data_IF_372129283907
#
_entry.id   IF_372129283907
#
_cell.length_a   1.000
_cell.length_b   1.000
_cell.length_c   1.000
_cell.angle_alpha   90.00
_cell.angle_beta   90.00
_cell.angle_gamma   90.00
#
_symmetry.space_group_name_H-M   'P 1'
#
loop_
_entity.id
_entity.type
_entity.pdbx_description
1 polymer ?
#
# COMPACT_ATOMS: atom_id res chain seq x y z
N UNK A 1 2.10 -24.42 -3.62
CA UNK A 1 2.96 -25.73 -3.74
C UNK A 1 4.24 -25.35 -2.80
N UNK A 2 4.88 -24.03 -2.31
CA UNK A 2 5.58 -24.01 -1.67
C UNK A 2 5.52 -24.08 0.07
N UNK A 3 4.17 -24.70 0.55
CA UNK A 3 4.22 -25.06 1.61
C UNK A 3 4.41 -25.98 2.26
N UNK A 4 4.33 -27.83 1.34
CA UNK A 4 4.30 -28.98 1.70
C UNK A 4 5.98 -29.07 1.77
N UNK A 5 6.82 -28.41 0.90
CA UNK A 5 7.98 -29.14 0.65
C UNK A 5 8.67 -28.07 1.92
N UNK A 6 8.57 -26.83 2.38
CA UNK A 6 8.72 -25.96 3.55
C UNK A 6 8.32 -26.88 4.94
N UNK A 7 7.34 -27.15 5.16
CA UNK A 7 6.74 -28.15 5.61
C UNK A 7 7.80 -29.15 6.06
N UNK A 8 8.02 -30.13 5.12
CA UNK A 8 8.76 -31.26 5.10
C UNK A 8 10.52 -31.13 5.42
N UNK A 9 10.72 -30.34 5.10
CA UNK A 9 12.11 -29.28 5.58
C UNK A 9 12.04 -29.07 7.10
N UNK A 10 11.14 -28.57 7.27
CA UNK A 10 10.94 -28.35 9.07
C UNK A 10 10.66 -29.48 10.09
N UNK A 11 9.97 -30.88 9.08
CA UNK A 11 10.33 -31.84 10.03
C UNK A 11 11.89 -32.52 9.83
N UNK A 12 12.40 -32.58 8.84
CA UNK A 12 13.69 -32.77 8.47
C UNK A 12 14.68 -32.55 9.94
N UNK A 13 15.08 -30.99 9.65
CA UNK A 13 15.54 -29.87 10.25
C UNK A 13 15.51 -29.67 12.01
N UNK A 14 13.71 -29.78 12.07
CA UNK A 14 13.71 -29.68 13.73
C UNK A 14 12.49 -30.63 14.39
N UNK A 15 13.50 -30.85 15.44
CA UNK A 15 12.69 -32.08 16.24
C UNK A 15 11.33 -32.04 16.70
N UNK A 16 10.70 -31.31 16.02
CA UNK A 16 9.23 -30.96 16.49
C UNK A 16 8.09 -31.42 15.70
N UNK A 17 8.01 -32.81 16.11
CA UNK A 17 6.50 -33.90 15.75
C UNK A 17 5.41 -33.01 16.28
N UNK A 18 4.53 -32.79 15.40
CA UNK A 18 2.68 -32.70 15.99
C UNK A 18 2.46 -33.95 16.03
N UNK A 19 2.10 -33.73 17.74
CA UNK A 19 1.38 -34.77 18.68
C UNK A 19 0.05 -35.28 18.50
N UNK A 20 -0.82 -36.15 18.07
CA UNK A 20 -2.08 -36.27 17.69
C UNK A 20 -3.21 -35.98 19.41
N UNK A 21 -2.60 -34.74 20.31
CA UNK A 21 -3.48 -34.26 20.86
C UNK A 21 -4.25 -32.81 20.96
N UNK A 22 -5.94 -33.65 20.35
CA UNK A 22 -6.58 -32.13 20.64
C UNK A 22 -6.51 -31.76 21.82
N UNK A 23 -6.83 -30.26 22.23
CA UNK A 23 -6.80 -29.68 23.41
C UNK A 23 -8.15 -28.57 23.17
N UNK A 24 -9.04 -29.05 23.02
CA UNK A 24 -10.28 -27.91 22.91
C UNK A 24 -10.08 -26.86 23.67
N UNK A 25 -10.10 -26.70 24.77
CA UNK A 25 -9.85 -25.47 25.64
C UNK A 25 -8.89 -24.82 24.62
N UNK A 26 -7.39 -24.89 23.82
CA UNK A 26 -6.60 -23.80 23.42
C UNK A 26 -6.94 -23.73 22.09
N UNK A 27 -8.06 -24.28 21.27
CA UNK A 27 -9.24 -24.34 19.84
C UNK A 27 -9.75 -22.85 20.31
N UNK A 28 -10.35 -23.24 21.49
CA UNK A 28 -11.69 -22.10 22.13
C UNK A 28 -10.89 -20.33 22.54
N UNK A 29 -9.80 -20.63 23.17
CA UNK A 29 -8.78 -19.33 23.29
C UNK A 29 -8.59 -18.97 21.78
N UNK A 30 -8.05 -19.60 20.83
CA UNK A 30 -7.11 -19.21 19.50
C UNK A 30 -8.57 -18.81 18.65
N UNK A 31 -9.62 -19.40 18.91
CA UNK A 31 -10.63 -19.05 17.91
C UNK A 31 -11.30 -18.00 17.68
N UNK A 32 -11.50 -16.99 19.32
CA UNK A 32 -11.95 -16.25 18.76
C UNK A 32 -11.19 -14.90 17.74
N UNK A 33 -9.85 -15.34 18.00
CA UNK A 33 -8.77 -14.23 17.30
C UNK A 33 -8.36 -14.83 15.73
N UNK A 34 -8.73 -16.07 15.06
CA UNK A 34 -8.75 -16.51 14.17
C UNK A 34 -10.00 -16.12 12.97
N UNK A 35 -10.96 -16.57 14.01
CA UNK A 35 -11.86 -16.04 12.91
C UNK A 35 -12.45 -14.96 12.95
N UNK A 36 -11.85 -13.74 13.64
CA UNK A 36 -11.89 -12.15 13.48
C UNK A 36 -11.04 -11.86 12.07
N UNK A 37 -9.84 -12.22 12.29
CA UNK A 37 -9.30 -12.54 11.11
C UNK A 37 -9.54 -13.09 9.97
N UNK A 38 -10.30 -14.02 9.58
CA UNK A 38 -10.84 -14.84 8.80
C UNK A 38 -12.30 -13.66 8.12
N UNK A 39 -12.87 -13.44 8.91
CA UNK A 39 -14.02 -13.04 8.80
C UNK A 39 -13.66 -11.27 7.85
N UNK A 40 -12.45 -11.18 8.85
CA UNK A 40 -12.09 -9.37 8.20
C UNK A 40 -11.29 -9.82 6.95
N UNK A 41 -10.44 -10.91 6.49
CA UNK A 41 -10.29 -10.76 5.32
C UNK A 41 -11.46 -11.75 3.81
N UNK A 42 -12.08 -12.13 4.46
CA UNK A 42 -13.62 -12.06 3.67
C UNK A 42 -14.00 -11.07 3.13
N UNK A 43 -14.19 -10.20 4.09
CA UNK A 43 -14.88 -8.86 3.89
C UNK A 43 -13.63 -8.02 3.21
N UNK A 44 -12.54 -8.16 3.61
CA UNK A 44 -11.69 -7.26 2.64
C UNK A 44 -12.02 -8.12 0.97
N UNK A 45 -11.36 -8.98 0.85
CA UNK A 45 -11.72 -9.63 -0.80
C UNK A 45 -13.17 -9.89 -1.04
N UNK A 46 -14.02 -9.44 -0.33
CA UNK A 46 -15.18 -8.92 -1.71
C UNK A 46 -15.06 -7.50 -1.66
N UNK A 47 -14.88 -6.74 -0.76
CA UNK A 47 -14.47 -5.11 -1.01
C UNK A 47 -13.61 -4.93 -1.96
N UNK A 48 -12.92 -5.62 -2.35
CA UNK A 48 -11.79 -5.32 -3.33
C UNK A 48 -11.81 -5.47 -4.48
N UNK A 49 -13.12 -6.50 -4.54
CA UNK A 49 -13.56 -6.07 -6.47
C UNK A 49 -14.72 -5.45 -6.19
N UNK A 50 -15.58 -5.00 -5.31
CA UNK A 50 -16.72 -4.78 -5.18
C UNK A 50 -16.28 -3.11 -6.81
N UNK A 51 -15.49 -2.53 -6.70
CA UNK A 51 -14.97 -1.29 -8.06
C UNK A 51 -15.56 -2.24 -9.54
N UNK A 52 -15.04 -3.62 -9.73
CA UNK A 52 -15.00 -4.01 -10.72
C UNK A 52 -16.21 -4.79 -10.96
N UNK A 53 -17.33 -5.05 -9.79
CA UNK A 53 -18.31 -5.92 -10.01
C UNK A 53 -19.34 -4.59 -10.56
N UNK A 54 -19.29 -3.56 -9.50
CA UNK A 54 -19.84 -2.30 -9.71
C UNK A 54 -19.80 -1.72 -11.38
N UNK A 55 -18.20 -1.87 -11.93
CA UNK A 55 -18.07 -0.98 -12.87
C UNK A 55 -18.41 -2.10 -14.31
N UNK A 56 -18.39 -3.12 -13.67
CA UNK A 56 -19.21 -4.32 -15.12
C UNK A 56 -20.18 -4.27 -14.85
N UNK A 57 -20.85 -3.83 -14.06
CA UNK A 57 -22.22 -4.26 -14.15
C UNK A 57 -23.08 -2.73 -14.57
N UNK A 58 -22.63 -1.68 -14.24
CA UNK A 58 -23.46 -0.48 -14.28
C UNK A 58 -22.49 0.59 -16.11
N UNK A 59 -21.60 -0.06 -16.14
CA UNK A 59 -21.15 0.69 -17.54
C UNK A 59 -21.20 -0.41 -18.04
N UNK A 60 -19.58 -0.15 -19.42
CA UNK A 60 -19.57 -1.07 -20.66
C UNK A 60 -18.46 -2.27 -20.41
N UNK A 61 -18.16 -3.48 -20.78
CA UNK A 61 -17.49 -4.25 -20.65
C UNK A 61 -15.78 -3.32 -21.06
N UNK A 62 -15.78 -2.58 -21.74
CA UNK A 62 -14.57 -1.85 -22.03
C UNK A 62 -14.35 -1.03 -21.20
N UNK A 63 -15.18 -0.13 -20.63
CA UNK A 63 -14.65 0.76 -19.02
C UNK A 63 -14.06 -0.26 -18.40
N UNK A 64 -14.73 -1.43 -18.07
CA UNK A 64 -14.17 -2.38 -17.03
C UNK A 64 -12.59 -2.79 -17.96
N UNK A 65 -12.53 -2.91 -18.65
CA UNK A 65 -11.14 -2.96 -19.49
C UNK A 65 -9.96 -2.35 -18.91
N UNK A 66 -10.38 -1.16 -19.03
CA UNK A 66 -10.31 0.34 -19.11
C UNK A 66 -9.63 0.46 -17.79
N UNK A 67 -10.44 0.09 -17.05
CA UNK A 67 -9.83 0.21 -15.06
C UNK A 67 -9.32 -0.94 -14.72
N UNK A 68 -9.46 -2.10 -15.35
CA UNK A 68 -8.49 -3.15 -14.61
C UNK A 68 -7.05 -2.95 -15.13
N UNK A 69 -7.40 -2.96 -16.40
CA UNK A 69 -5.73 -2.63 -17.02
C UNK A 69 -4.49 -1.64 -15.82
N UNK A 70 -5.84 0.01 -15.82
CA UNK A 70 -5.28 0.39 -15.12
C UNK A 70 -4.51 0.85 -13.86
N UNK A 71 -5.87 -0.20 -13.16
CA UNK A 71 -5.59 -0.85 -11.45
C UNK A 71 -4.49 -2.17 -11.27
N UNK A 72 -4.21 -2.95 -12.69
CA UNK A 72 -3.34 -3.98 -12.55
C UNK A 72 -2.07 -3.10 -12.52
N UNK A 73 -2.08 -2.60 -13.19
CA UNK A 73 -0.26 -1.49 -13.59
C UNK A 73 0.10 -0.84 -12.12
N UNK A 74 -0.84 0.08 -11.79
CA UNK A 74 -0.53 1.01 -10.28
C UNK A 74 -0.06 -0.06 -9.27
N UNK A 75 -1.16 -1.31 -8.94
CA UNK A 75 -0.85 -2.50 -7.90
C UNK A 75 0.46 -2.84 -7.88
N UNK A 76 1.16 -3.09 -9.31
CA UNK A 76 2.58 -3.60 -8.76
C UNK A 76 3.72 -2.95 -7.80
N UNK A 77 3.98 -1.81 -7.52
CA UNK A 77 4.49 -1.15 -7.06
C UNK A 77 3.83 -1.33 -5.47
N UNK A 78 2.59 -0.80 -5.03
CA UNK A 78 1.81 -1.15 -4.25
C UNK A 78 2.16 -2.02 -3.09
N UNK A 79 1.85 -3.15 -4.11
CA UNK A 79 1.21 -4.58 -3.85
C UNK A 79 2.52 -5.25 -3.53
N UNK A 80 3.72 -5.12 -3.56
CA UNK A 80 5.18 -5.42 -3.30
C UNK A 80 5.61 -5.01 -1.89
N UNK A 81 5.49 -3.33 -1.56
CA UNK A 81 5.78 -2.75 -0.57
C UNK A 81 4.78 -3.60 0.41
N UNK A 82 3.75 -4.22 0.45
CA UNK A 82 2.59 -4.35 1.27
C UNK A 82 3.42 -5.58 1.07
N UNK A 83 3.84 -6.48 0.47
CA UNK A 83 4.02 -7.91 0.69
C UNK A 83 5.21 -7.88 1.64
N UNK A 84 6.31 -6.94 1.53
CA UNK A 84 7.18 -6.61 2.29
C UNK A 84 6.92 -6.50 3.78
N UNK A 85 5.97 -5.22 3.86
CA UNK A 85 5.57 -5.24 5.19
C UNK A 85 4.63 -5.98 6.15
N UNK A 86 3.98 -6.90 5.40
CA UNK A 86 3.11 -7.72 6.05
C UNK A 86 3.59 -9.11 6.13
N UNK A 87 4.97 -9.60 5.57
CA UNK A 87 5.95 -10.53 6.02
C UNK A 87 6.97 -10.44 6.84
N UNK A 88 7.93 -8.97 6.77
CA UNK A 88 8.71 -8.87 7.62
C UNK A 88 8.21 -8.03 9.28
N UNK A 89 7.62 -7.17 8.67
CA UNK A 89 7.17 -6.48 9.95
C UNK A 89 6.07 -7.01 11.17
N UNK A 90 5.78 -7.57 10.93
CA UNK A 90 4.59 -8.39 12.30
C UNK A 90 5.59 -9.33 13.19
N UNK A 91 6.64 -10.32 13.13
CA UNK A 91 7.68 -11.36 13.59
C UNK A 91 8.39 -10.38 14.25
N UNK A 92 8.79 -8.99 13.30
CA UNK A 92 9.65 -7.09 14.64
C UNK A 92 8.72 -6.92 15.49
N UNK A 93 7.35 -6.83 15.22
CA UNK A 93 6.54 -6.18 15.80
C UNK A 93 5.96 -6.92 17.36
N UNK A 94 6.26 -8.42 17.20
CA UNK A 94 5.52 -9.30 17.79
C UNK A 94 6.92 -9.12 19.07
N UNK A 95 8.71 -9.34 18.55
CA UNK A 95 9.35 -9.44 19.46
C UNK A 95 9.93 -8.19 20.53
N UNK A 96 8.95 -6.76 19.81
CA UNK A 96 9.48 -5.44 20.29
C UNK A 96 8.12 -5.61 21.26
N UNK A 97 7.22 -6.10 21.12
CA UNK A 97 5.93 -5.70 21.86
C UNK A 97 6.00 -5.25 23.56
N UNK A 98 7.29 -5.41 24.13
CA UNK A 98 6.73 -5.29 25.45
C UNK A 98 7.92 -3.90 25.75
N UNK A 99 8.97 -3.51 24.61
CA UNK A 99 9.02 -2.20 24.66
C UNK A 99 8.70 -1.17 24.18
N UNK A 100 8.06 -0.19 24.53
CA UNK A 100 7.47 0.32 23.96
C UNK A 100 7.26 1.57 22.72
N UNK A 101 8.73 2.21 23.25
CA UNK A 101 9.65 3.22 22.45
C UNK A 101 10.54 2.97 22.00
N UNK A 102 10.76 1.52 21.47
CA UNK A 102 11.73 0.89 20.79
C UNK A 102 10.70 0.20 19.61
N UNK A 103 9.49 0.08 19.71
CA UNK A 103 8.50 -0.11 19.28
C UNK A 103 7.96 1.04 18.12
N UNK A 104 7.71 2.00 18.89
CA UNK A 104 7.60 3.44 18.10
C UNK A 104 8.65 3.83 17.21
N UNK A 105 9.66 4.15 17.83
CA UNK A 105 11.12 4.19 16.77
C UNK A 105 10.95 3.34 15.46
N UNK A 106 10.73 2.00 16.15
CA UNK A 106 10.25 1.30 14.57
C UNK A 106 9.48 1.55 13.61
N UNK A 107 8.05 1.41 13.98
CA UNK A 107 6.96 2.48 13.10
C UNK A 107 7.36 3.17 12.82
N UNK A 108 7.94 4.06 13.10
CA UNK A 108 8.09 5.12 12.59
C UNK A 108 9.45 4.90 11.35
N UNK A 109 10.49 4.28 11.55
CA UNK A 109 11.38 4.00 10.75
C UNK A 109 10.50 3.01 9.43
N UNK A 110 9.69 2.03 9.51
CA UNK A 110 9.24 1.55 8.82
C UNK A 110 8.01 2.33 7.44
N UNK A 111 7.50 3.24 8.65
CA UNK A 111 6.23 4.68 8.07
C UNK A 111 7.14 5.60 7.06
N UNK A 112 8.32 5.99 7.56
CA UNK A 112 9.25 6.92 6.61
C UNK A 112 9.84 5.97 5.10
N UNK A 113 10.11 4.91 5.99
CA UNK A 113 10.43 3.75 4.91
C UNK A 113 9.70 3.71 3.43
N UNK A 114 8.58 2.99 3.98
CA UNK A 114 7.15 3.05 2.98
C UNK A 114 7.20 4.65 1.96
N UNK A 115 7.03 5.07 3.24
CA UNK A 115 6.86 6.85 2.20
C UNK A 115 7.49 7.31 0.97
N UNK A 116 9.05 6.77 1.23
CA UNK A 116 10.38 7.02 1.13
C UNK A 116 10.16 6.05 -0.76
N UNK A 117 9.79 4.83 -0.78
CA UNK A 117 9.70 4.26 -1.86
C UNK A 117 8.27 3.83 -2.53
N UNK A 118 7.01 4.40 -1.62
CA UNK A 118 6.01 4.08 -2.70
C UNK A 118 5.65 5.35 -3.14
N UNK A 119 5.22 6.43 -2.43
CA UNK A 119 5.09 7.97 -3.29
C UNK A 119 5.87 8.35 -4.19
N UNK A 120 7.35 8.17 -4.75
CA UNK A 120 7.79 8.45 -5.86
C UNK A 120 7.78 7.29 -6.93
N UNK A 121 7.50 5.80 -6.42
CA UNK A 121 6.80 5.08 -7.23
C UNK A 121 5.72 5.12 -8.05
N UNK A 122 4.97 5.50 -7.51
CA UNK A 122 3.53 5.82 -7.89
C UNK A 122 3.01 6.94 -8.28
N UNK A 123 4.12 8.14 -8.19
CA UNK A 123 3.93 9.85 -8.72
C UNK A 123 4.96 9.79 -9.92
N UNK A 124 5.67 8.66 -9.72
CA UNK A 124 6.64 8.44 -11.80
C UNK A 124 6.14 7.43 -12.38
N UNK A 125 4.92 6.43 -11.91
CA UNK A 125 3.88 6.03 -13.12
C UNK A 125 2.91 6.49 -13.70
N UNK A 126 2.27 7.75 -12.46
CA UNK A 126 1.97 8.50 -13.10
C UNK A 126 2.11 9.90 -14.08
N UNK A 127 3.05 10.20 -13.46
CA UNK A 127 3.65 11.21 -15.03
C UNK A 127 4.03 10.55 -16.05
N UNK A 128 4.53 9.30 -15.84
CA UNK A 128 4.98 8.38 -17.40
C UNK A 128 3.82 7.77 -18.11
N UNK A 129 2.39 8.19 -17.43
CA UNK A 129 1.17 7.35 -17.58
C UNK A 129 1.24 7.06 -18.93
N UNK A 130 1.06 8.04 -19.62
CA UNK A 130 0.78 8.54 -21.47
C UNK A 130 1.85 7.14 -22.22
N UNK A 131 3.30 7.49 -22.12
CA UNK A 131 4.34 6.89 -22.65
C UNK A 131 4.24 5.09 -21.74
N UNK A 132 4.02 5.00 -20.70
CA UNK A 132 3.88 3.81 -20.17
C UNK A 132 2.64 2.91 -21.09
N UNK A 133 1.82 3.66 -21.35
CA UNK A 133 0.59 2.61 -22.10
C UNK A 133 0.55 2.83 -23.20
N UNK A 134 1.07 3.36 -24.11
CA UNK A 134 1.22 3.61 -25.41
C UNK A 134 2.52 2.85 -25.36
N UNK A 135 3.57 2.95 -24.90
CA UNK A 135 4.37 1.47 -25.47
C UNK A 135 3.95 0.06 -24.95
N UNK A 136 3.45 -0.06 -23.59
CA UNK A 136 3.37 -1.45 -23.41
C UNK A 136 2.13 -1.94 -24.06
N UNK A 137 1.04 -0.75 -24.35
CA UNK A 137 -0.27 -1.48 -24.77
C UNK A 137 -0.70 -0.96 -26.20
N UNK A 138 0.07 -0.15 -26.39
CA UNK A 138 -0.53 0.09 -28.17
C UNK A 138 -1.59 1.41 -27.53
N UNK A 139 -1.76 2.65 -28.53
CA UNK A 139 -2.31 3.61 -28.76
C UNK A 139 -3.49 3.49 -28.76
N UNK A 140 -4.30 2.14 -29.22
CA UNK A 140 -5.92 1.54 -28.59
C UNK A 140 -6.28 1.91 -26.87
N UNK A 141 -4.91 1.77 -26.56
CA UNK A 141 -5.62 1.98 -24.96
C UNK A 141 -5.19 3.48 -24.08
N UNK A 142 -4.98 4.72 -25.10
CA UNK A 142 -5.45 6.00 -24.68
C UNK A 142 -6.08 6.08 -23.60
N UNK A 143 -7.45 5.65 -23.65
CA UNK A 143 -8.54 6.29 -22.37
C UNK A 143 -8.29 5.77 -21.02
N UNK A 144 -7.40 4.74 -20.70
CA UNK A 144 -6.78 3.98 -19.69
C UNK A 144 -5.56 4.91 -19.00
N UNK A 145 -5.04 6.08 -19.88
CA UNK A 145 -4.58 7.18 -18.82
C UNK A 145 -4.88 7.93 -17.89
N UNK A 146 -5.81 8.89 -17.99
CA UNK A 146 -6.90 9.21 -16.89
C UNK A 146 -7.10 8.39 -15.67
N UNK A 147 -7.43 7.08 -16.11
CA UNK A 147 -7.48 6.22 -15.10
C UNK A 147 -6.48 5.75 -14.29
N UNK A 148 -5.33 5.16 -15.26
CA UNK A 148 -3.62 4.88 -14.52
C UNK A 148 -3.40 6.40 -13.67
N UNK A 149 -3.35 7.34 -13.58
CA UNK A 149 -3.05 8.61 -12.96
C UNK A 149 -3.79 8.56 -12.09
N UNK A 150 -4.96 8.97 -11.46
CA UNK A 150 -5.92 8.78 -10.58
C UNK A 150 -5.48 7.87 -9.67
N UNK A 151 -5.58 6.73 -10.44
CA UNK A 151 -5.42 5.24 -9.15
C UNK A 151 -4.35 5.13 -8.63
N UNK A 152 -2.83 5.71 -9.26
CA UNK A 152 -1.63 6.22 -8.56
C UNK A 152 -2.08 6.96 -7.45
N UNK A 153 -3.13 8.00 -7.17
CA UNK A 153 -3.15 8.97 -6.26
C UNK A 153 -3.79 8.28 -5.05
N UNK A 154 -4.74 7.38 -5.64
CA UNK A 154 -6.06 6.35 -4.60
C UNK A 154 -5.05 5.32 -4.03
N UNK A 155 -3.28 5.42 -4.57
CA UNK A 155 -2.76 3.95 -3.96
C UNK A 155 -1.48 4.01 -3.00
N UNK A 156 -1.29 5.83 -3.06
CA UNK A 156 -0.19 6.53 -2.29
C UNK A 156 -0.02 5.52 -0.84
N UNK A 157 -1.52 5.71 -0.05
CA UNK A 157 -1.59 5.29 1.49
C UNK A 157 -1.67 3.97 1.30
N UNK A 158 -1.77 2.42 0.89
CA UNK A 158 -2.03 1.61 0.98
C UNK A 158 -0.65 1.11 1.66
N UNK A 159 0.55 1.08 1.81
CA UNK A 159 1.29 0.33 2.45
C UNK A 159 1.43 0.73 4.25
N UNK A 160 0.73 1.96 4.71
CA UNK A 160 0.35 2.52 5.52
C UNK A 160 -0.53 1.90 6.31
N UNK A 161 -1.66 1.30 5.56
CA UNK A 161 -2.71 0.43 6.39
C UNK A 161 -2.48 -0.37 6.55
N UNK A 162 -1.41 -1.42 5.67
CA UNK A 162 -0.93 -2.69 6.00
C UNK A 162 0.31 -2.50 7.53
N UNK A 163 0.96 -1.13 7.77
CA UNK A 163 1.94 -1.52 8.43
C UNK A 163 0.81 -1.19 10.11
N UNK A 164 -0.47 0.09 9.81
CA UNK A 164 -1.08 0.01 11.10
C UNK A 164 -1.89 -0.96 11.49
N UNK A 165 -2.40 -2.36 10.55
CA UNK A 165 -3.00 -3.05 10.99
C UNK A 165 -2.24 -4.31 11.39
N UNK A 166 -0.83 -4.71 11.05
CA UNK A 166 0.20 -5.30 12.22
C UNK A 166 0.32 -4.48 13.36
N UNK A 167 0.75 -3.47 13.41
CA UNK A 167 0.45 -2.86 14.75
C UNK A 167 -0.32 -3.29 15.87
N UNK A 168 -1.84 -3.15 15.14
CA UNK A 168 -3.06 -3.76 15.92
C UNK A 168 -2.95 -4.74 16.30
N UNK A 169 -2.57 -6.14 15.16
CA UNK A 169 -2.84 -7.66 15.50
C UNK A 169 -1.57 -8.02 16.10
N UNK A 170 -0.20 -7.21 16.39
CA UNK A 170 0.75 -7.55 17.32
C UNK A 170 0.66 -7.38 18.90
N UNK A 171 -0.72 -6.90 19.31
CA UNK A 171 -1.31 -6.46 20.75
C UNK A 171 -2.42 -7.39 20.18
N UNK A 172 -2.68 -8.46 19.81
CA UNK A 172 -4.08 -9.41 19.77
C UNK A 172 -5.18 -8.47 19.79
N UNK A 173 -4.80 -7.42 19.03
CA UNK A 173 -6.26 -7.10 19.15
C UNK A 173 -7.19 -6.93 17.60
N UNK A 174 -6.97 -8.22 17.41
CA UNK A 174 -8.19 -9.03 15.67
C UNK A 174 -9.25 -8.56 15.89
N UNK A 175 -10.38 -8.08 16.80
CA UNK A 175 -11.52 -7.49 16.81
C UNK A 175 -11.31 -6.28 16.47
N UNK A 176 -10.74 -5.43 16.99
CA UNK A 176 -10.24 -3.87 16.29
C UNK A 176 -9.78 -3.79 15.06
N UNK A 177 -9.23 -4.75 14.48
CA UNK A 177 -8.57 -4.88 13.13
C UNK A 177 -10.01 -5.08 12.49
N UNK A 178 -10.89 -6.11 12.74
CA UNK A 178 -12.09 -6.35 11.98
C UNK A 178 -13.10 -4.87 12.19
N UNK A 179 -12.86 -4.61 13.22
CA UNK A 179 -13.78 -3.42 13.40
C UNK A 179 -13.58 -1.57 12.56
N UNK A 180 -11.93 -1.92 11.92
CA UNK A 180 -11.68 -1.23 11.30
C UNK A 180 -12.27 -1.26 9.59
N UNK A 181 -11.86 -2.94 9.57
CA UNK A 181 -12.04 -3.00 7.99
C UNK A 181 -13.97 -3.02 7.56
N UNK A 182 -14.78 -3.23 8.94
CA UNK A 182 -15.94 -3.00 8.68
C UNK A 182 -16.66 -1.57 8.75
N UNK A 183 -15.16 -0.59 9.38
CA UNK A 183 -15.93 0.74 8.75
C UNK A 183 -15.29 1.50 7.59
N UNK A 184 -14.22 1.13 7.36
CA UNK A 184 -13.65 1.69 5.66
C UNK A 184 -15.04 1.08 5.06
N UNK A 185 -15.28 0.01 4.94
CA UNK A 185 -16.26 -0.48 4.10
C UNK A 185 -17.34 0.09 4.19
N UNK A 186 -17.76 0.59 5.25
CA UNK A 186 -19.18 1.51 5.47
C UNK A 186 -18.99 2.91 4.21
N UNK A 187 -17.93 3.33 4.57
CA UNK A 187 -16.94 4.27 4.04
C UNK A 187 -17.26 4.49 2.43
N UNK A 188 -16.99 3.55 2.19
CA UNK A 188 -16.83 2.92 0.59
C UNK A 188 -18.04 3.07 0.09
N UNK A 189 -18.75 2.27 0.52
CA UNK A 189 -20.39 2.33 0.23
C UNK A 189 -21.08 3.72 -0.09
N UNK A 190 -21.14 4.11 1.50
CA UNK A 190 -21.44 5.71 1.11
C UNK A 190 -21.16 6.61 0.17
N UNK A 191 -19.67 6.50 0.23
CA UNK A 191 -18.94 7.49 -1.28
C UNK A 191 -19.68 6.78 -2.57
N UNK A 192 -19.70 5.50 -2.79
CA UNK A 192 -20.02 4.88 -3.87
C UNK A 192 -21.15 5.67 -4.30
N UNK A 193 -22.12 5.76 -3.64
CA UNK A 193 -23.41 6.28 -3.60
C UNK A 193 -23.66 7.65 -4.26
N UNK A 194 -22.67 8.41 -3.16
CA UNK A 194 -22.69 9.94 -3.52
C UNK A 194 -21.83 9.87 -5.50
N UNK A 195 -20.66 8.94 -5.49
CA UNK A 195 -20.29 9.35 -6.67
C UNK A 195 -19.96 8.92 -7.65
N UNK A 196 -21.11 7.88 -7.92
CA UNK A 196 -21.37 7.01 -8.69
C UNK A 196 -22.11 7.42 -9.90
N UNK A 197 -23.06 8.93 -9.12
CA UNK A 197 -23.49 9.82 -10.47
C UNK A 197 -22.52 10.58 -11.35
N UNK A 198 -21.39 11.08 -11.21
CA UNK A 198 -20.14 11.21 -12.22
C UNK A 198 -19.27 10.26 -12.81
N UNK A 199 -19.76 8.98 -12.91
CA UNK A 199 -19.40 8.48 -14.13
C UNK A 199 -17.86 7.69 -13.04
N UNK A 200 -17.20 6.84 -14.02
CA UNK A 200 -16.18 6.09 -13.63
C UNK A 200 -15.01 6.95 -12.83
N UNK A 201 -15.19 7.78 -13.58
CA UNK A 201 -13.77 8.96 -12.63
C UNK A 201 -13.90 9.44 -12.12
N UNK A 202 -15.37 9.55 -11.59
CA UNK A 202 -16.13 9.72 -9.86
C UNK A 202 -15.74 8.48 -9.11
N UNK A 203 -15.70 7.68 -9.49
CA UNK A 203 -15.82 6.38 -8.89
C UNK A 203 -13.87 6.28 -8.18
N UNK A 204 -13.31 6.71 -9.05
CA UNK A 204 -12.01 6.72 -8.86
C UNK A 204 -11.40 7.85 -7.98
N UNK A 205 -12.23 8.96 -8.49
CA UNK A 205 -11.79 9.73 -7.41
C UNK A 205 -12.20 9.75 -5.76
N UNK A 206 -13.45 9.48 -5.53
CA UNK A 206 -14.07 8.44 -4.87
C UNK A 206 -12.71 7.95 -3.81
N UNK A 207 -12.54 6.83 -4.42
CA UNK A 207 -11.00 5.95 -3.81
C UNK A 207 -9.96 6.92 -3.73
N UNK A 208 -9.72 7.77 -4.29
CA UNK A 208 -8.67 9.10 -3.37
C UNK A 208 -9.21 9.59 -2.30
N UNK A 209 -10.54 10.07 -2.24
CA UNK A 209 -11.28 10.32 -0.99
C UNK A 209 -11.21 9.82 0.43
N UNK A 210 -11.63 8.19 -0.25
CA UNK A 210 -10.91 7.09 0.82
C UNK A 210 -9.76 7.03 1.21
N UNK A 211 -8.90 7.00 0.42
CA UNK A 211 -7.62 6.81 1.21
C UNK A 211 -7.16 7.59 2.08
N UNK A 212 -7.19 8.67 1.51
CA UNK A 212 -7.26 10.32 2.55
C UNK A 212 -8.09 10.10 4.15
N UNK A 213 -9.21 9.40 4.04
CA UNK A 213 -10.27 9.10 5.23
C UNK A 213 -9.40 7.78 5.66
N UNK A 214 -9.55 7.01 4.87
CA UNK A 214 -8.55 5.93 5.49
C UNK A 214 -7.13 5.94 6.37
N UNK A 215 -6.16 6.69 6.18
CA UNK A 215 -4.86 7.57 6.65
C UNK A 215 -5.46 7.91 8.02
N UNK A 216 -6.62 8.54 7.79
CA UNK A 216 -6.93 9.25 9.28
C UNK A 216 -7.37 8.65 10.09
N UNK A 217 -8.11 7.56 9.88
CA UNK A 217 -8.87 6.18 10.75
C UNK A 217 -7.26 5.40 11.09
N UNK A 218 -6.53 5.17 10.47
CA UNK A 218 -5.28 4.39 9.99
C UNK A 218 -4.55 4.73 11.36
N UNK A 219 -3.99 6.48 11.35
CA UNK A 219 -3.45 7.32 12.41
C UNK A 219 -3.81 7.15 13.27
N UNK A 220 -4.93 7.52 13.94
CA UNK A 220 -5.95 7.69 15.08
C UNK A 220 -5.92 6.17 15.70
N UNK A 221 -6.11 4.91 14.84
CA UNK A 221 -5.90 4.16 15.71
C UNK A 221 -4.19 3.93 15.75
N UNK A 222 -3.29 3.86 15.35
CA UNK A 222 -2.10 3.80 15.61
C UNK A 222 -2.02 4.72 16.76
N UNK A 223 -2.40 5.96 17.12
CA UNK A 223 -1.74 6.84 18.06
C UNK A 223 -2.60 5.73 19.56
N UNK A 224 -3.70 5.61 19.50
CA UNK A 224 -4.32 4.74 20.52
C UNK A 224 -3.31 3.01 20.98
N UNK A 225 -2.96 2.79 19.33
CA UNK A 225 -2.30 1.51 20.47
C UNK A 225 -0.65 1.14 20.75
N UNK A 226 -0.02 2.62 20.03
CA UNK A 226 1.26 2.59 20.01
C UNK A 226 1.77 4.19 20.66
N UNK A 227 0.89 4.85 21.22
CA UNK A 227 0.46 6.40 22.13
C UNK A 227 1.89 6.98 21.26
N UNK A 228 1.78 6.93 19.62
CA UNK A 228 2.94 7.94 18.96
C UNK A 228 1.79 9.25 18.33
N UNK A 229 3.07 10.24 18.02
CA UNK A 229 2.41 11.27 17.89
C UNK A 229 1.78 11.48 16.29
N UNK A 230 0.98 12.01 16.09
CA UNK A 230 -0.24 12.11 15.18
C UNK A 230 0.58 12.93 14.52
N UNK A 231 1.06 14.23 14.94
CA UNK A 231 1.43 15.33 14.35
C UNK A 231 2.58 15.18 13.86
N UNK A 232 3.59 14.38 14.21
CA UNK A 232 4.60 13.90 13.46
C UNK A 232 4.69 12.49 12.65
N UNK A 233 3.51 12.03 12.64
CA UNK A 233 3.61 11.14 11.11
C UNK A 233 2.71 11.95 10.25
N UNK A 234 1.89 12.95 10.51
CA UNK A 234 1.30 13.96 9.19
C UNK A 234 2.20 15.01 8.82
N UNK A 235 3.28 15.05 9.58
CA UNK A 235 4.49 15.91 9.04
C UNK A 235 5.24 15.21 8.47
N UNK A 236 5.44 13.75 8.74
CA UNK A 236 6.49 13.07 7.90
C UNK A 236 5.31 12.90 6.13
N UNK A 237 3.93 12.45 6.76
CA UNK A 237 3.31 12.57 5.76
C UNK A 237 3.21 13.56 4.58
N UNK A 238 3.26 14.50 4.79
CA UNK A 238 3.20 15.89 4.05
C UNK A 238 4.79 16.26 3.52
N UNK A 239 5.68 16.05 3.93
CA UNK A 239 7.05 16.05 3.65
C UNK A 239 7.62 15.27 2.44
N UNK A 240 7.39 14.32 2.91
CA UNK A 240 7.50 12.67 1.45
C UNK A 240 6.35 12.71 0.20
N UNK A 241 5.28 13.72 0.65
CA UNK A 241 4.18 13.90 -0.21
C UNK A 241 4.91 15.38 -1.25
N UNK A 242 5.37 15.97 -0.57
CA UNK A 242 6.30 17.44 -1.11
C UNK A 242 7.66 16.91 -1.73
N UNK A 243 8.10 16.31 -1.54
CA UNK A 243 9.41 15.60 -1.86
C UNK A 243 9.37 14.80 -3.22
N UNK A 244 7.99 14.39 -3.18
CA UNK A 244 7.50 13.64 -4.63
C UNK A 244 7.09 14.26 -5.31
N UNK A 245 6.04 15.08 -5.32
CA UNK A 245 5.47 16.31 -5.80
C UNK A 245 5.95 17.25 -6.54
N UNK A 246 7.23 17.69 -5.87
CA UNK A 246 8.31 18.94 -6.83
C UNK A 246 8.52 18.44 -7.98
N UNK A 247 9.68 16.89 -8.01
CA UNK A 247 9.86 16.75 -9.35
C UNK A 247 9.31 16.43 -10.12
N UNK A 248 7.89 16.48 -9.63
CA UNK A 248 6.84 15.32 -10.06
C UNK A 248 5.90 16.56 -11.02
N UNK A 249 5.72 17.73 -10.81
CA UNK A 249 5.37 19.16 -11.39
C UNK A 249 6.05 19.88 -11.84
N UNK A 250 7.30 19.39 -11.81
CA UNK A 250 8.86 20.30 -12.63
C UNK A 250 8.69 19.49 -14.06
N UNK A 251 8.80 18.03 -13.76
CA UNK A 251 8.83 17.39 -15.00
C UNK A 251 7.74 17.24 -15.80
N UNK A 252 6.93 17.63 -15.06
CA UNK A 252 5.29 18.15 -16.01
C UNK A 252 5.02 18.94 -16.28
N UNK A 253 5.76 19.79 -16.19
CA UNK A 253 5.52 21.14 -16.64
C UNK A 253 6.45 21.16 -17.99
N UNK A 254 7.91 20.39 -18.08
CA UNK A 254 8.76 20.03 -18.76
C UNK A 254 8.14 19.68 -20.34
N UNK A 255 7.49 18.20 -19.76
CA UNK A 255 7.04 17.58 -21.08
C UNK A 255 5.77 17.80 -21.52
N UNK A 256 5.24 19.08 -21.24
CA UNK A 256 4.14 19.57 -21.86
C UNK A 256 4.77 20.49 -23.05
N UNK A 257 5.79 21.05 -22.85
CA UNK A 257 6.61 21.92 -23.50
C UNK A 257 7.46 21.38 -25.13
N UNK A 258 7.99 20.10 -24.38
CA UNK A 258 8.99 19.05 -25.33
C UNK A 258 7.86 17.72 -25.13
N UNK A 259 8.27 16.94 -26.05
CA UNK A 259 7.62 16.04 -26.33
C UNK A 259 8.71 15.14 -27.34
N UNK A 260 9.67 14.08 -26.83
CA UNK A 260 9.77 13.28 -27.55
C UNK A 260 8.90 11.85 -28.03
N UNK A 261 9.81 10.81 -28.19
CA UNK A 261 9.09 9.31 -28.30
C UNK A 261 9.21 9.23 -27.38
N UNK A 262 8.16 7.75 -27.18
CA UNK A 262 7.97 7.17 -25.85
C UNK A 262 8.27 6.72 -25.24
N UNK A 263 9.63 6.51 -25.77
CA UNK A 263 10.49 5.55 -25.27
C UNK A 263 11.85 6.22 -24.85
N UNK A 264 12.39 7.36 -25.23
CA UNK A 264 12.66 8.32 -25.12
C UNK A 264 12.72 9.21 -23.37
N UNK A 265 11.18 9.21 -23.84
CA UNK A 265 10.91 10.20 -22.50
C UNK A 265 10.62 9.65 -21.16
N UNK A 266 10.56 8.13 -21.52
CA UNK A 266 10.20 6.88 -19.85
C UNK A 266 11.79 6.85 -19.26
N UNK A 267 12.72 7.25 -20.32
CA UNK A 267 14.32 7.17 -20.25
C UNK A 267 14.83 8.56 -19.56
N UNK A 268 14.43 9.66 -20.49
CA UNK A 268 15.04 10.75 -20.00
C UNK A 268 14.05 11.51 -18.85
N UNK A 269 12.78 11.61 -18.50
CA UNK A 269 12.14 12.01 -17.55
C UNK A 269 12.24 11.36 -16.48
N UNK A 270 12.10 9.93 -16.85
CA UNK A 270 12.29 9.16 -15.82
C UNK A 270 13.42 9.48 -14.76
N UNK A 271 14.26 8.94 -15.09
CA UNK A 271 15.74 8.67 -14.70
C UNK A 271 16.25 10.43 -14.30
N UNK A 272 15.17 11.62 -15.07
CA UNK A 272 15.42 12.75 -14.01
C UNK A 272 14.38 13.14 -13.04
N UNK A 273 13.44 12.12 -12.95
CA UNK A 273 12.40 12.41 -11.86
C UNK A 273 13.01 12.09 -10.76
N UNK A 274 13.78 10.30 -10.69
CA UNK A 274 14.39 9.64 -9.96
C UNK A 274 16.12 10.51 -9.44
N UNK A 275 16.66 10.82 -9.97
CA UNK A 275 17.52 11.95 -9.57
C UNK A 275 17.37 12.62 -9.01
N UNK A 276 16.46 13.68 -9.36
CA UNK A 276 15.55 14.86 -8.51
C UNK A 276 15.14 14.79 -7.37
N UNK A 277 14.39 13.32 -7.32
CA UNK A 277 13.77 12.63 -6.26
C UNK A 277 14.81 12.39 -5.18
N UNK A 278 16.03 11.77 -5.37
CA UNK A 278 17.13 11.43 -4.40
C UNK A 278 18.01 12.48 -4.31
N UNK A 279 18.15 13.68 -4.90
CA UNK A 279 18.66 15.49 -4.47
C UNK A 279 18.17 15.61 -3.88
N UNK A 280 16.81 15.86 -4.08
CA UNK A 280 15.57 16.54 -2.41
C UNK A 280 15.62 15.69 -1.65
N UNK A 281 15.86 14.26 -1.76
CA UNK A 281 15.45 13.80 -0.48
C UNK A 281 16.87 13.71 0.63
N UNK A 282 18.43 14.07 -0.18
CA UNK A 282 19.71 14.41 0.45
C UNK A 282 19.31 15.61 1.21
N UNK A 283 19.02 16.49 0.70
CA UNK A 283 19.40 18.14 1.42
C UNK A 283 17.89 17.69 2.21
N UNK A 284 16.86 17.11 2.73
CA UNK A 284 16.14 17.47 3.36
C UNK A 284 16.59 16.26 4.32
N UNK A 285 17.95 15.91 4.46
CA UNK A 285 18.54 14.92 4.87
C UNK A 285 17.48 13.39 5.84
N UNK A 286 16.68 13.43 4.83
CA UNK A 286 15.89 12.24 4.73
C UNK A 286 16.41 10.63 4.47
N UNK A 287 17.71 11.10 4.37
CA UNK A 287 18.58 9.80 4.35
C UNK A 287 19.78 9.45 5.26
N UNK A 288 19.24 9.75 6.95
CA UNK A 288 19.71 9.19 7.99
C UNK A 288 20.00 7.04 7.29
N UNK A 289 21.29 7.02 6.84
CA UNK A 289 21.58 5.96 6.21
C UNK A 289 21.26 4.56 7.24
N UNK A 290 20.65 4.57 7.82
CA UNK A 290 19.43 3.76 9.08
C UNK A 290 18.23 3.62 7.96
N UNK A 291 17.73 4.28 7.35
CA UNK A 291 16.34 4.24 6.13
C UNK A 291 17.01 3.47 5.07
N UNK A 292 18.17 3.69 4.03
CA UNK A 292 18.58 2.56 3.44
C UNK A 292 19.14 1.36 3.44
N UNK A 293 19.90 1.07 4.69
CA UNK A 293 20.08 -0.17 5.29
C UNK A 293 18.89 -0.97 5.04
N UNK A 294 17.98 0.19 5.78
CA UNK A 294 16.84 -1.32 6.53
C UNK A 294 15.59 -1.43 5.24
N UNK A 295 16.01 -0.44 4.31
CA UNK A 295 14.94 -0.95 2.52
C UNK A 295 16.01 -1.91 2.29
N UNK A 296 17.40 -2.29 2.15
CA UNK A 296 18.15 -3.08 1.93
C UNK A 296 17.85 -4.59 2.19
N UNK A 297 17.87 -4.75 3.64
CA UNK A 297 17.55 -5.41 4.45
C UNK A 297 16.01 -6.31 4.28
N UNK A 298 15.23 -5.19 4.41
CA UNK A 298 14.20 -5.33 3.96
C UNK A 298 13.58 -6.60 2.78
N UNK A 299 14.42 -6.04 1.95
CA UNK A 299 14.54 -6.41 0.14
C UNK A 299 15.32 -7.66 0.65
N UNK A 300 16.36 -7.85 1.15
CA UNK A 300 17.27 -9.01 0.87
C UNK A 300 17.03 -10.08 2.12
N UNK A 301 15.83 -9.93 3.19
CA UNK A 301 15.67 -10.79 3.33
C UNK A 301 16.59 -11.22 4.87
N UNK A 302 17.39 -10.28 4.82
CA UNK A 302 18.58 -10.77 5.74
C UNK A 302 17.96 -9.98 7.24
N UNK A 303 18.02 -10.66 8.48
CA UNK A 303 17.60 -10.31 9.94
C UNK A 303 18.77 -9.45 10.29
#
# INVERSE_FOLDING_TARGET
MMTATTVLAFWIYDPWKPIRIFRFKALKSLFSYGSNLMIAAIINQLFHNIYYVLIGKLYSPTALGYYSQANKIQSIPSSKIQQVMRKTTFPVFVSLSDQSKELENYFYKLFKTSALINFPALLLIALLSKDIVILLLTSKWEPIIPYLELLCYSSLFLPFFALSSNAVLCKGKSFLNLKIELLKNIIIILNIVIVIRWGILGLIIGQIINSILFLIIHLIVVKRILRIDIFKLLRITGQYLLIGFTPFLLIKFFMNIHSFTHLFNIILFGSLYIALYYLIALVFKLNNGLTLQTVYNLLMNKK
#
